data_IF_660781777391
#
_entry.id   IF_660781777391
#
_cell.length_a   1.000
_cell.length_b   1.000
_cell.length_c   1.000
_cell.angle_alpha   90.00
_cell.angle_beta   90.00
_cell.angle_gamma   90.00
#
_symmetry.space_group_name_H-M   'P 1'
#
loop_
_entity.id
_entity.type
_entity.pdbx_description
1 polymer ?
#
# COMPACT_ATOMS: atom_id res chain seq x y z
N UNK A 1 22.95 -27.16 -29.90
CA UNK A 1 22.65 -28.27 -29.29
C UNK A 1 21.76 -27.78 -28.50
N UNK A 2 21.00 -28.50 -27.64
CA UNK A 2 19.98 -27.95 -26.63
C UNK A 2 20.70 -28.50 -25.67
N UNK A 3 20.72 -28.23 -24.19
CA UNK A 3 20.69 -28.94 -22.85
C UNK A 3 19.60 -30.10 -22.38
N UNK A 4 20.33 -30.71 -22.09
CA UNK A 4 19.27 -32.55 -21.65
C UNK A 4 17.78 -31.89 -21.32
N UNK A 5 18.10 -30.32 -20.55
CA UNK A 5 17.08 -29.97 -19.25
C UNK A 5 16.02 -29.44 -20.86
N UNK A 6 16.16 -29.35 -21.99
CA UNK A 6 15.38 -28.69 -23.24
C UNK A 6 15.01 -29.52 -23.91
N UNK A 7 13.79 -30.10 -24.37
CA UNK A 7 13.42 -30.82 -25.69
C UNK A 7 13.38 -29.81 -26.67
N UNK A 8 13.98 -30.24 -27.95
CA UNK A 8 14.11 -29.41 -28.97
C UNK A 8 12.80 -29.97 -29.78
N UNK A 9 11.87 -30.09 -29.62
CA UNK A 9 10.85 -30.79 -30.29
C UNK A 9 9.66 -30.06 -30.15
N UNK A 10 8.78 -29.62 -31.20
CA UNK A 10 7.39 -29.55 -31.07
C UNK A 10 6.59 -28.40 -29.89
N UNK A 11 7.29 -27.42 -29.76
CA UNK A 11 7.04 -26.61 -28.84
C UNK A 11 7.47 -26.58 -27.27
N UNK A 12 7.98 -27.98 -26.93
CA UNK A 12 8.68 -28.37 -26.14
C UNK A 12 9.70 -28.24 -25.84
N UNK A 13 10.38 -27.50 -24.78
CA UNK A 13 12.25 -27.14 -24.94
C UNK A 13 11.91 -25.26 -24.47
N UNK A 14 13.35 -24.87 -24.70
CA UNK A 14 13.51 -23.58 -24.25
C UNK A 14 13.48 -23.10 -25.85
N UNK A 15 13.49 -22.11 -26.19
CA UNK A 15 13.45 -21.36 -27.60
C UNK A 15 14.71 -20.84 -27.91
N UNK A 16 15.40 -21.00 -29.01
CA UNK A 16 16.61 -21.44 -29.08
C UNK A 16 17.22 -19.78 -29.71
N UNK A 17 16.68 -18.71 -28.94
CA UNK A 17 16.74 -17.59 -29.34
C UNK A 17 18.36 -16.95 -28.43
N UNK A 18 19.34 -17.88 -27.48
CA UNK A 18 20.17 -17.05 -27.19
C UNK A 18 21.36 -16.22 -27.46
N UNK A 19 21.26 -16.46 -29.06
CA UNK A 19 22.80 -15.52 -30.10
C UNK A 19 21.71 -14.42 -30.16
N UNK A 20 22.11 -12.98 -30.59
CA UNK A 20 22.14 -12.10 -30.93
C UNK A 20 23.41 -11.56 -31.93
N UNK A 21 23.09 -11.05 -33.13
CA UNK A 21 23.82 -10.37 -34.02
C UNK A 21 25.17 -9.92 -33.48
N UNK A 22 26.18 -9.84 -33.64
CA UNK A 22 27.43 -10.24 -33.43
C UNK A 22 28.19 -11.25 -32.24
N UNK A 23 27.45 -11.77 -32.05
CA UNK A 23 27.97 -12.75 -30.85
C UNK A 23 28.77 -13.41 -31.62
N UNK A 24 30.18 -13.91 -30.41
CA UNK A 24 31.45 -14.51 -30.69
C UNK A 24 30.93 -15.93 -30.04
N UNK A 25 31.09 -16.79 -31.43
CA UNK A 25 30.65 -18.52 -31.51
C UNK A 25 31.62 -19.23 -31.34
N UNK A 26 31.84 -20.70 -30.87
CA UNK A 26 32.60 -21.79 -30.66
C UNK A 26 31.66 -22.72 -31.94
N UNK A 27 32.33 -23.41 -32.74
CA UNK A 27 31.72 -23.92 -33.61
C UNK A 27 32.57 -24.97 -34.32
N UNK A 28 31.80 -25.09 -35.79
CA UNK A 28 32.74 -26.18 -37.27
C UNK A 28 31.69 -26.06 -38.04
N UNK A 29 32.25 -26.10 -39.22
CA UNK A 29 31.21 -26.30 -39.88
C UNK A 29 30.94 -27.57 -40.58
N UNK A 30 30.14 -28.33 -40.73
CA UNK A 30 29.52 -29.71 -40.98
C UNK A 30 30.30 -29.79 -42.63
N UNK A 31 30.21 -29.17 -43.76
CA UNK A 31 30.65 -29.49 -45.00
C UNK A 31 32.13 -29.01 -44.95
N UNK A 32 32.86 -28.99 -44.03
CA UNK A 32 34.40 -29.52 -44.02
C UNK A 32 34.87 -27.30 -44.55
N UNK A 33 35.47 -27.61 -45.46
CA UNK A 33 36.36 -26.40 -46.25
C UNK A 33 35.50 -25.42 -46.75
N UNK A 34 34.03 -26.12 -47.08
CA UNK A 34 33.34 -25.25 -48.02
C UNK A 34 32.60 -24.20 -47.23
N UNK A 35 32.62 -24.20 -45.66
CA UNK A 35 32.30 -23.40 -44.86
C UNK A 35 30.76 -22.93 -45.48
N UNK A 36 29.52 -23.90 -45.40
CA UNK A 36 28.29 -23.34 -45.73
C UNK A 36 27.25 -23.75 -44.88
N UNK A 37 27.32 -24.83 -44.11
CA UNK A 37 26.88 -25.40 -43.34
C UNK A 37 27.02 -24.93 -41.49
N UNK A 38 27.27 -23.71 -40.98
CA UNK A 38 28.06 -23.63 -39.62
C UNK A 38 27.08 -24.38 -38.25
N UNK A 39 27.86 -25.14 -37.79
CA UNK A 39 27.13 -25.73 -36.66
C UNK A 39 27.69 -24.81 -34.99
N UNK A 40 26.85 -24.50 -34.77
CA UNK A 40 27.24 -23.53 -33.42
C UNK A 40 27.01 -24.30 -31.75
N UNK A 41 27.99 -24.56 -31.18
CA UNK A 41 28.22 -25.39 -30.09
C UNK A 41 28.08 -24.42 -28.49
N UNK A 42 28.30 -23.12 -28.61
CA UNK A 42 28.56 -22.28 -27.71
C UNK A 42 28.84 -20.87 -28.02
N UNK A 43 28.51 -19.89 -27.11
CA UNK A 43 29.07 -18.45 -27.22
C UNK A 43 30.12 -18.23 -26.65
N UNK A 44 31.32 -17.35 -26.73
CA UNK A 44 32.75 -17.04 -26.28
C UNK A 44 32.18 -15.52 -25.44
N UNK A 45 31.68 -15.07 -24.09
CA UNK A 45 32.40 -14.06 -23.45
C UNK A 45 33.14 -13.40 -23.38
N UNK A 46 33.18 -12.16 -23.35
CA UNK A 46 34.90 -11.23 -22.86
C UNK A 46 34.73 -10.00 -22.69
N UNK A 47 35.62 -9.40 -23.24
CA UNK A 47 35.36 -7.83 -22.82
C UNK A 47 35.86 -7.36 -24.32
N UNK A 48 35.02 -6.31 -24.84
CA UNK A 48 35.88 -5.72 -26.33
C UNK A 48 36.17 -4.32 -25.60
N UNK A 49 37.54 -3.88 -26.74
CA UNK A 49 38.36 -2.88 -26.20
C UNK A 49 37.47 -1.53 -26.02
N UNK A 50 37.82 -0.32 -25.66
CA UNK A 50 37.18 0.70 -25.20
C UNK A 50 37.04 0.93 -26.60
N UNK A 51 37.97 1.27 -27.44
CA UNK A 51 38.09 1.66 -29.23
C UNK A 51 37.33 0.94 -30.14
N UNK A 52 37.05 0.06 -29.66
CA UNK A 52 35.86 -0.49 -30.28
C UNK A 52 34.85 -0.30 -31.13
N UNK A 53 35.09 -0.22 -32.83
CA UNK A 53 34.22 0.45 -33.52
C UNK A 53 33.28 -0.32 -34.45
N UNK A 54 32.02 -0.27 -34.20
CA UNK A 54 30.72 -1.19 -34.50
C UNK A 54 30.84 -0.60 -36.45
N UNK A 55 31.13 -2.16 -37.27
CA UNK A 55 31.40 -2.13 -38.76
C UNK A 55 30.35 -2.55 -39.57
N UNK A 56 29.11 -2.04 -39.84
CA UNK A 56 28.21 -2.79 -40.53
C UNK A 56 28.81 -3.23 -41.84
N UNK A 57 29.78 -2.96 -42.36
CA UNK A 57 30.05 -3.19 -43.64
C UNK A 57 30.97 -4.32 -43.72
N UNK A 58 31.46 -4.80 -42.87
CA UNK A 58 32.89 -5.62 -42.50
C UNK A 58 32.32 -7.29 -41.73
N UNK A 59 32.76 -8.30 -42.06
CA UNK A 59 32.49 -9.49 -41.78
C UNK A 59 32.80 -9.44 -40.02
N UNK A 60 31.75 -10.57 -39.55
CA UNK A 60 31.78 -10.59 -38.36
C UNK A 60 31.22 -9.55 -37.84
N UNK A 61 30.72 -8.80 -37.53
CA UNK A 61 29.88 -7.47 -37.10
C UNK A 61 28.82 -8.06 -37.40
N UNK A 62 27.82 -7.39 -36.27
CA UNK A 62 26.14 -7.27 -36.54
C UNK A 62 26.02 -6.07 -38.00
N UNK A 63 25.41 -6.83 -38.93
CA UNK A 63 24.60 -6.12 -39.59
C UNK A 63 24.02 -5.23 -39.57
N UNK A 64 23.19 -4.95 -38.91
CA UNK A 64 22.25 -3.67 -38.25
C UNK A 64 22.95 -2.26 -37.13
N UNK A 65 24.31 -2.80 -37.13
CA UNK A 65 24.78 -1.92 -36.26
C UNK A 65 24.66 -1.22 -34.50
N UNK A 66 23.27 -2.95 -34.36
CA UNK A 66 22.48 -2.39 -33.24
C UNK A 66 23.83 -2.83 -31.86
N UNK A 67 24.30 -4.23 -32.24
CA UNK A 67 25.16 -4.82 -30.82
C UNK A 67 27.09 -4.38 -31.51
N UNK A 68 28.26 -4.82 -30.76
CA UNK A 68 27.58 -4.47 -29.21
C UNK A 68 26.92 -3.19 -28.49
N UNK A 69 26.37 -2.75 -27.42
CA UNK A 69 25.86 -1.72 -27.52
C UNK A 69 26.94 -0.97 -27.15
N UNK A 70 26.42 0.32 -27.41
CA UNK A 70 27.59 1.72 -27.33
C UNK A 70 27.69 1.96 -25.91
N UNK A 71 26.50 1.76 -25.07
CA UNK A 71 26.54 2.44 -23.78
C UNK A 71 27.81 0.70 -22.97
N UNK A 72 28.00 0.05 -23.73
CA UNK A 72 28.39 -1.34 -22.65
C UNK A 72 30.00 -1.47 -23.46
N UNK A 73 30.50 -0.66 -24.69
CA UNK A 73 31.61 -0.45 -24.89
C UNK A 73 32.77 -0.69 -24.25
N UNK A 74 33.56 -1.59 -23.85
CA UNK A 74 34.86 -1.80 -23.03
C UNK A 74 34.46 -1.88 -22.20
N UNK A 75 33.34 -2.46 -21.06
CA UNK A 75 32.98 -3.18 -20.27
C UNK A 75 33.16 -5.24 -20.72
N UNK A 76 33.35 -5.57 -19.33
CA UNK A 76 32.88 -7.30 -19.45
C UNK A 76 31.52 -7.55 -19.73
N UNK A 77 31.39 -8.51 -20.72
CA UNK A 77 29.76 -9.19 -20.74
C UNK A 77 28.82 -9.79 -19.38
N UNK A 78 30.08 -10.21 -18.73
CA UNK A 78 29.16 -9.96 -17.11
C UNK A 78 28.16 -9.04 -16.72
N UNK A 79 26.82 -9.73 -16.94
CA UNK A 79 25.86 -8.51 -16.12
C UNK A 79 26.15 -7.33 -15.15
N UNK A 80 26.17 -6.16 -15.61
CA UNK A 80 26.04 -4.97 -14.75
C UNK A 80 25.91 -5.57 -13.19
N UNK A 81 24.56 -6.31 -13.07
CA UNK A 81 23.89 -6.63 -11.74
C UNK A 81 25.04 -7.46 -10.84
N UNK A 82 25.32 -8.09 -11.43
CA UNK A 82 26.74 -9.19 -10.86
C UNK A 82 27.94 -8.59 -10.92
N UNK A 83 28.23 -7.15 -11.18
CA UNK A 83 29.86 -6.79 -11.27
C UNK A 83 29.93 -6.01 -9.58
N UNK A 84 29.61 -6.45 -8.44
CA UNK A 84 29.88 -5.89 -7.20
C UNK A 84 30.99 -5.86 -6.58
N UNK A 85 31.57 -4.92 -6.54
CA UNK A 85 33.10 -4.72 -6.02
C UNK A 85 33.42 -3.82 -4.62
N UNK A 86 33.60 -4.53 -3.64
CA UNK A 86 34.00 -3.71 -2.59
C UNK A 86 32.52 -3.87 -1.33
N UNK A 87 33.06 -3.03 -0.55
CA UNK A 87 31.82 -2.56 0.65
C UNK A 87 31.06 -1.31 -0.04
N UNK A 88 29.93 -1.54 1.18
CA UNK A 88 28.92 -0.01 1.56
C UNK A 88 29.92 1.11 1.63
N UNK A 89 29.44 2.32 1.37
CA UNK A 89 28.42 2.54 0.21
C UNK A 89 28.59 2.35 -1.08
N UNK A 90 27.45 2.18 -1.66
CA UNK A 90 28.18 1.65 -3.56
C UNK A 90 28.23 3.37 -3.77
N UNK A 91 29.09 3.30 -4.95
CA UNK A 91 29.21 4.20 -5.79
C UNK A 91 29.36 3.88 -6.85
N UNK A 92 28.79 4.63 -8.09
CA UNK A 92 28.19 4.87 -9.38
C UNK A 92 28.44 4.10 -10.15
N UNK A 93 30.01 3.17 -9.99
CA UNK A 93 30.68 1.85 -10.89
C UNK A 93 30.03 0.69 -10.40
N UNK A 94 29.52 0.44 -9.24
CA UNK A 94 29.78 -1.16 -8.44
C UNK A 94 28.08 -1.57 -8.90
N UNK A 95 27.96 -1.63 -10.14
CA UNK A 95 26.68 -2.58 -10.53
C UNK A 95 25.10 -1.71 -10.66
N UNK A 96 25.07 -0.66 -9.55
CA UNK A 96 24.53 0.30 -9.86
C UNK A 96 23.76 1.16 -10.63
N UNK A 97 24.82 1.22 -11.57
CA UNK A 97 24.46 2.14 -13.25
C UNK A 97 23.61 0.79 -14.19
N UNK A 98 23.44 -0.27 -13.36
CA UNK A 98 22.12 -1.21 -14.13
C UNK A 98 21.20 -0.70 -14.45
N UNK A 99 20.05 -0.72 -15.68
CA UNK A 99 19.00 -0.02 -16.22
C UNK A 99 17.97 -0.46 -16.12
N UNK A 100 17.69 -1.11 -14.52
CA UNK A 100 16.84 -2.16 -14.08
C UNK A 100 16.60 -1.17 -12.80
N UNK A 101 17.91 -0.92 -12.08
CA UNK A 101 17.92 -0.67 -11.25
C UNK A 101 17.74 0.88 -11.22
N UNK A 102 18.54 1.52 -12.03
CA UNK A 102 18.20 3.20 -12.39
C UNK A 102 16.18 3.50 -12.55
N UNK A 103 16.41 2.86 -13.01
CA UNK A 103 14.78 2.66 -13.38
C UNK A 103 13.42 2.09 -11.95
N UNK A 104 13.92 1.59 -11.52
CA UNK A 104 13.69 1.02 -9.83
C UNK A 104 13.58 2.40 -8.73
N UNK A 105 14.71 3.11 -9.02
CA UNK A 105 14.81 4.11 -8.00
C UNK A 105 14.16 5.70 -8.74
N UNK A 106 14.14 5.36 -9.58
CA UNK A 106 13.59 6.93 -10.33
C UNK A 106 12.18 6.46 -9.76
N UNK A 107 11.14 5.88 -10.19
CA UNK A 107 10.63 5.58 -9.45
C UNK A 107 9.70 4.73 -8.05
N UNK A 108 10.78 4.78 -7.34
CA UNK A 108 10.69 4.32 -5.88
C UNK A 108 9.80 5.45 -4.82
N UNK A 109 8.96 4.55 -4.47
CA UNK A 109 8.00 5.90 -3.43
C UNK A 109 8.67 6.48 -2.16
N UNK A 110 9.14 7.13 -1.99
CA UNK A 110 9.86 7.82 -0.38
C UNK A 110 9.82 9.54 -0.35
N UNK A 111 10.07 9.54 0.92
CA UNK A 111 9.91 10.72 1.51
C UNK A 111 8.83 11.57 1.65
N UNK A 112 8.56 12.52 2.73
CA UNK A 112 7.28 13.12 3.19
C UNK A 112 6.79 14.40 2.57
N UNK A 113 5.82 13.95 1.44
CA UNK A 113 5.32 15.27 0.87
C UNK A 113 5.31 16.72 1.23
N UNK A 114 4.79 16.70 2.30
CA UNK A 114 4.49 17.77 3.14
C UNK A 114 5.35 18.76 3.86
N UNK A 115 6.67 17.87 3.74
CA UNK A 115 8.13 18.47 4.14
C UNK A 115 8.38 19.40 2.79
N UNK A 116 8.48 20.57 3.15
CA UNK A 116 9.02 21.79 2.23
C UNK A 116 10.25 21.27 2.21
N UNK A 117 10.72 21.01 0.89
CA UNK A 117 12.46 20.67 0.91
C UNK A 117 12.55 19.38 0.53
N UNK A 118 11.85 18.30 0.73
CA UNK A 118 11.86 16.90 0.54
C UNK A 118 12.43 17.04 -0.76
N UNK A 119 13.49 15.71 -0.93
CA UNK A 119 13.58 16.11 -2.56
C UNK A 119 13.23 14.94 -3.01
N UNK A 120 12.39 13.81 -3.21
CA UNK A 120 11.71 12.69 -3.73
C UNK A 120 10.37 12.91 -3.43
N UNK A 121 9.29 13.76 -2.55
CA UNK A 121 8.10 13.60 -2.35
C UNK A 121 6.66 12.64 -2.65
N UNK A 122 7.10 10.99 -2.95
CA UNK A 122 6.27 10.35 -3.11
C UNK A 122 6.26 9.44 -2.21
N UNK A 123 6.78 9.40 -1.15
CA UNK A 123 6.09 8.85 0.02
C UNK A 123 4.60 8.18 -0.38
N UNK A 124 4.26 7.28 0.58
CA UNK A 124 2.87 6.89 0.81
C UNK A 124 2.27 7.01 2.19
N UNK A 125 0.96 8.04 2.63
CA UNK A 125 0.28 8.74 3.45
C UNK A 125 -0.14 7.08 4.58
N UNK A 126 -0.12 7.18 5.65
CA UNK A 126 -1.07 6.42 6.54
C UNK A 126 -2.18 6.67 6.73
N UNK A 127 -3.07 6.04 7.13
CA UNK A 127 -4.46 6.63 7.50
C UNK A 127 -4.40 7.03 9.05
N UNK A 128 -4.85 8.39 9.33
CA UNK A 128 -5.04 8.81 10.53
C UNK A 128 -6.73 8.93 10.94
N UNK A 129 -6.42 9.26 12.25
CA UNK A 129 -7.68 8.84 13.46
C UNK A 129 -8.21 10.80 13.31
N UNK A 130 -9.25 10.77 13.55
CA UNK A 130 -9.84 11.95 13.45
C UNK A 130 -9.84 12.45 15.00
N UNK A 131 -9.39 14.00 15.31
CA UNK A 131 -8.97 14.87 16.55
C UNK A 131 -10.09 15.07 16.67
N UNK A 132 -10.80 14.64 18.43
CA UNK A 132 -12.54 14.80 19.14
C UNK A 132 -11.98 16.02 19.62
N UNK A 133 -10.58 16.56 20.10
CA UNK A 133 -10.34 17.70 21.05
C UNK A 133 -10.97 18.63 20.47
N UNK A 134 -12.35 18.75 20.64
CA UNK A 134 -12.73 20.38 20.43
C UNK A 134 -12.37 21.24 19.53
N UNK A 135 -12.05 20.80 18.07
CA UNK A 135 -11.80 21.43 17.06
C UNK A 135 -12.39 22.57 16.24
N UNK A 136 -13.61 22.97 17.07
CA UNK A 136 -15.23 23.90 17.04
C UNK A 136 -14.70 24.97 17.89
N UNK A 137 -13.97 24.96 18.68
CA UNK A 137 -13.92 26.17 19.72
C UNK A 137 -15.19 25.77 21.08
N UNK A 138 -15.29 24.87 20.86
CA UNK A 138 -16.48 23.90 22.26
C UNK A 138 -15.12 22.74 23.43
N UNK A 139 -15.62 23.03 24.20
CA UNK A 139 -15.01 22.29 25.15
C UNK A 139 -15.12 20.83 24.82
N UNK A 140 -14.28 19.73 24.09
CA UNK A 140 -14.30 18.47 24.29
C UNK A 140 -14.88 17.97 25.93
N UNK A 141 -15.64 16.96 26.23
CA UNK A 141 -15.85 16.25 27.21
C UNK A 141 -15.41 15.04 27.16
N UNK A 142 -14.52 14.30 26.08
CA UNK A 142 -13.90 13.21 25.86
C UNK A 142 -12.82 13.89 24.97
N UNK A 143 -11.40 13.69 26.03
CA UNK A 143 -10.14 14.01 25.11
C UNK A 143 -9.65 12.45 24.17
N UNK A 144 -9.02 13.26 23.58
CA UNK A 144 -8.22 12.50 22.42
C UNK A 144 -8.12 11.26 23.58
N UNK A 145 -7.61 10.30 23.30
CA UNK A 145 -6.45 9.21 23.61
C UNK A 145 -5.39 9.46 23.68
N UNK A 146 -4.66 9.61 25.13
CA UNK A 146 -3.31 9.66 25.39
C UNK A 146 -2.42 8.25 25.74
N UNK A 147 -0.96 8.19 25.44
CA UNK A 147 -0.51 7.20 25.59
C UNK A 147 -0.33 6.35 24.34
N UNK A 148 -0.45 5.27 24.20
CA UNK A 148 0.24 4.30 23.23
C UNK A 148 -0.68 4.83 21.35
N UNK A 149 -1.81 5.21 21.94
CA UNK A 149 -2.75 5.87 20.73
C UNK A 149 -2.59 6.95 20.00
N UNK A 150 -1.44 7.79 20.69
CA UNK A 150 -1.44 9.21 20.19
C UNK A 150 -1.05 9.37 18.91
N UNK A 151 0.16 8.42 18.78
CA UNK A 151 0.35 8.45 17.61
C UNK A 151 -0.49 8.49 15.97
N UNK A 152 -1.58 7.72 16.33
CA UNK A 152 -2.96 7.98 15.64
C UNK A 152 -3.23 9.12 14.76
N UNK A 153 -3.05 9.92 15.74
CA UNK A 153 -3.33 11.26 15.02
C UNK A 153 -2.38 12.31 14.86
N UNK A 154 -1.49 11.18 13.60
CA UNK A 154 -0.43 12.28 13.87
C UNK A 154 -0.37 11.84 12.18
N UNK A 155 0.23 12.89 11.31
CA UNK A 155 0.52 12.67 9.96
C UNK A 155 1.65 11.76 9.55
N UNK A 156 1.54 10.52 9.01
CA UNK A 156 2.67 10.08 8.47
C UNK A 156 2.59 9.07 7.29
N UNK A 157 4.07 9.03 6.76
CA UNK A 157 4.60 8.67 5.36
C UNK A 157 5.29 7.33 5.75
N UNK A 158 5.52 6.31 4.92
CA UNK A 158 6.30 5.71 4.75
C UNK A 158 6.80 5.21 3.09
N UNK A 159 8.08 4.75 3.19
CA UNK A 159 8.61 4.82 2.38
C UNK A 159 8.69 3.54 1.87
N UNK A 160 8.82 2.61 0.38
CA UNK A 160 9.28 1.66 -0.31
C UNK A 160 10.47 1.33 -0.07
N UNK A 161 11.05 0.06 0.01
CA UNK A 161 12.29 -0.66 0.28
C UNK A 161 13.19 0.00 -0.92
N UNK A 162 14.25 0.08 -0.68
CA UNK A 162 15.32 0.26 -1.44
C UNK A 162 15.77 -0.80 -2.60
N UNK A 163 15.88 -0.69 -4.10
CA UNK A 163 15.93 -1.44 -5.10
C UNK A 163 16.74 -2.45 -5.18
N UNK A 164 18.19 -2.89 -4.03
CA UNK A 164 18.70 -3.92 -3.78
C UNK A 164 18.87 -4.76 -2.53
N UNK A 165 19.20 -3.73 -1.90
CA UNK A 165 19.91 -4.30 0.00
C UNK A 165 18.61 -3.61 0.51
N UNK A 166 17.81 -3.63 0.21
CA UNK A 166 16.37 -3.17 1.26
C UNK A 166 16.29 -1.93 1.69
N UNK A 167 15.77 -1.51 3.41
CA UNK A 167 15.61 -0.35 4.16
C UNK A 167 15.00 0.45 3.54
N UNK A 168 14.47 1.34 4.17
CA UNK A 168 13.19 2.26 4.39
C UNK A 168 13.64 3.56 4.05
N UNK A 169 14.85 3.90 4.34
CA UNK A 169 15.11 5.14 4.36
C UNK A 169 15.26 5.74 3.15
N UNK A 170 14.93 7.43 3.10
CA UNK A 170 14.91 8.33 1.81
C UNK A 170 16.20 8.05 0.92
N UNK A 171 17.44 7.94 1.89
CA UNK A 171 18.40 7.57 0.71
C UNK A 171 18.07 6.47 -0.38
N UNK A 172 19.00 6.54 -1.52
CA UNK A 172 19.23 5.50 -2.10
C UNK A 172 20.23 4.52 -1.78
N UNK A 173 21.45 5.41 -1.59
CA UNK A 173 22.52 4.42 -1.17
C UNK A 173 22.74 4.17 0.20
N UNK A 174 21.53 4.32 1.35
CA UNK A 174 21.58 3.49 2.16
C UNK A 174 20.84 2.55 2.43
N UNK A 175 21.45 1.86 2.38
CA UNK A 175 20.69 -0.17 3.18
C UNK A 175 20.56 -0.59 4.24
N UNK A 176 20.16 -2.01 4.52
CA UNK A 176 20.44 -2.29 5.91
C UNK A 176 21.83 -2.69 6.22
N UNK A 177 21.63 -2.33 7.61
CA UNK A 177 23.35 -2.92 8.33
C UNK A 177 23.88 -4.15 8.18
N UNK A 178 23.02 -5.05 7.90
CA UNK A 178 22.91 -6.45 7.94
C UNK A 178 23.64 -6.94 6.21
N UNK A 179 23.99 -5.99 5.78
CA UNK A 179 24.04 -5.97 4.07
C UNK A 179 25.41 -6.00 4.24
N UNK A 180 26.64 -6.73 4.22
CA UNK A 180 28.26 -6.19 4.08
C UNK A 180 28.96 -6.47 2.88
N UNK A 181 28.50 -7.22 1.97
CA UNK A 181 28.95 -7.56 0.81
C UNK A 181 28.07 -6.86 -0.75
N UNK A 182 28.15 -7.18 -1.52
CA UNK A 182 27.46 -6.24 -2.96
C UNK A 182 27.30 -7.47 -3.95
N UNK A 183 26.18 -7.74 -4.90
CA UNK A 183 26.33 -8.56 -5.43
C UNK A 183 27.50 -8.72 -6.63
N UNK A 184 28.06 -9.92 -6.53
CA UNK A 184 29.35 -10.09 -7.16
C UNK A 184 29.16 -11.79 -7.79
N UNK A 185 30.47 -11.32 -8.83
CA UNK A 185 30.49 -12.73 -9.88
C UNK A 185 31.85 -13.41 -8.28
N UNK A 186 31.28 -14.68 -8.51
CA UNK A 186 30.55 -15.79 -9.72
C UNK A 186 29.18 -16.36 -8.88
N UNK A 187 29.02 -15.38 -7.86
CA UNK A 187 27.56 -16.11 -6.37
C UNK A 187 26.41 -15.49 -7.21
N UNK A 188 26.35 -13.70 -7.86
CA UNK A 188 25.48 -13.41 -8.66
C UNK A 188 25.09 -14.11 -9.91
N UNK A 189 23.93 -14.75 -10.18
CA UNK A 189 23.51 -15.39 -11.92
C UNK A 189 22.45 -14.49 -12.18
N UNK A 190 22.79 -13.90 -13.06
CA UNK A 190 21.82 -12.60 -13.96
C UNK A 190 21.28 -13.66 -15.62
N UNK A 191 20.17 -13.38 -15.49
CA UNK A 191 19.91 -13.65 -17.08
C UNK A 191 18.56 -12.63 -17.20
N UNK A 192 19.77 -11.83 -18.53
CA UNK A 192 18.92 -10.93 -19.19
C UNK A 192 18.51 -10.82 -20.15
N UNK A 193 17.22 -10.68 -21.01
CA UNK A 193 16.70 -10.71 -22.40
C UNK A 193 17.01 -9.36 -22.42
N UNK A 194 16.89 -9.62 -24.09
CA UNK A 194 17.26 -8.69 -25.07
C UNK A 194 16.57 -7.13 -25.03
N UNK A 195 15.45 -7.08 -24.57
CA UNK A 195 14.25 -6.20 -24.63
C UNK A 195 14.60 -5.69 -23.20
N UNK A 196 15.45 -5.92 -22.23
CA UNK A 196 15.57 -5.67 -20.82
C UNK A 196 15.09 -6.21 -19.29
N UNK A 197 14.03 -7.15 -20.14
CA UNK A 197 13.86 -8.67 -19.26
C UNK A 197 14.67 -8.90 -18.00
N UNK A 198 14.82 -8.95 -16.81
CA UNK A 198 15.73 -9.49 -15.55
C UNK A 198 15.75 -10.57 -14.67
N UNK A 199 16.17 -11.62 -14.87
CA UNK A 199 15.88 -12.24 -13.27
C UNK A 199 16.96 -12.69 -13.03
N UNK A 200 17.24 -12.25 -11.39
CA UNK A 200 18.45 -12.69 -10.94
C UNK A 200 18.20 -13.38 -9.76
N UNK A 201 19.34 -14.40 -9.41
CA UNK A 201 19.32 -15.51 -8.35
C UNK A 201 20.81 -14.94 -7.86
N UNK A 202 20.97 -14.57 -6.59
CA UNK A 202 22.22 -13.59 -6.03
C UNK A 202 22.63 -14.55 -4.72
N UNK A 203 23.73 -15.32 -4.66
CA UNK A 203 23.73 -15.86 -3.83
C UNK A 203 24.77 -15.63 -2.70
N UNK A 204 25.29 -13.84 -3.16
CA UNK A 204 26.64 -13.26 -2.36
C UNK A 204 25.75 -13.30 -1.17
N UNK A 205 26.96 -13.27 -0.50
CA UNK A 205 26.91 -13.18 1.51
C UNK A 205 26.39 -12.32 1.85
N UNK A 206 25.51 -12.06 2.40
CA UNK A 206 24.81 -11.25 3.01
C UNK A 206 24.03 -10.15 2.48
N UNK A 207 24.20 -10.28 0.76
CA UNK A 207 23.97 -9.75 -0.18
C UNK A 207 22.11 -10.86 -0.72
N UNK A 208 21.89 -11.82 -0.42
CA UNK A 208 21.17 -12.94 -1.05
C UNK A 208 20.21 -12.46 -1.39
N UNK A 209 19.96 -12.51 -2.78
CA UNK A 209 18.25 -12.09 -3.27
C UNK A 209 17.91 -12.76 -4.66
N UNK A 210 16.41 -12.60 -4.99
CA UNK A 210 16.02 -13.12 -5.76
C UNK A 210 14.95 -11.44 -6.36
N UNK A 211 15.28 -11.66 -7.80
CA UNK A 211 14.79 -10.18 -8.32
C UNK A 211 14.08 -11.24 -9.61
N UNK A 212 12.69 -10.47 -10.23
CA UNK A 212 12.26 -10.78 -11.59
C UNK A 212 11.69 -9.22 -11.69
N UNK A 213 11.93 -9.20 -12.83
CA UNK A 213 11.76 -7.52 -13.67
C UNK A 213 11.20 -7.30 -14.81
N UNK A 214 10.07 -6.59 -15.53
CA UNK A 214 9.80 -6.29 -16.32
C UNK A 214 10.38 -5.21 -16.71
N UNK A 215 10.63 -4.83 -18.34
CA UNK A 215 11.58 -3.42 -18.81
C UNK A 215 11.03 -2.45 -18.57
N UNK A 216 9.44 -2.45 -18.46
CA UNK A 216 8.44 -1.13 -18.24
C UNK A 216 8.58 -0.72 -16.79
N UNK A 217 8.89 -1.54 -15.81
CA UNK A 217 9.52 -1.24 -14.27
C UNK A 217 8.86 -2.20 -12.98
N UNK A 218 7.81 -2.89 -13.56
CA UNK A 218 7.16 -4.17 -12.81
C UNK A 218 8.16 -5.19 -12.29
N UNK A 219 8.60 -4.98 -10.97
CA UNK A 219 9.21 -6.04 -10.24
C UNK A 219 8.32 -6.75 -9.24
N UNK A 220 8.84 -8.15 -8.91
CA UNK A 220 9.16 -8.71 -7.70
C UNK A 220 10.26 -8.86 -7.36
N UNK A 221 10.51 -8.53 -5.46
CA UNK A 221 12.09 -8.71 -5.49
C UNK A 221 12.12 -9.34 -3.75
N UNK A 222 12.82 -10.29 -3.62
CA UNK A 222 12.43 -10.62 -2.10
C UNK A 222 14.26 -10.26 -1.85
N UNK A 223 14.61 -9.82 -0.55
CA UNK A 223 15.75 -8.63 0.09
C UNK A 223 16.28 -9.71 0.65
N UNK A 224 17.96 -9.24 1.16
CA UNK A 224 18.33 -10.48 2.25
C UNK A 224 18.01 -10.40 3.47
N UNK A 225 17.03 -9.51 4.06
CA UNK A 225 16.25 -10.10 5.21
C UNK A 225 14.93 -10.71 5.08
N UNK A 226 14.75 -11.44 3.64
CA UNK A 226 13.37 -11.70 3.20
C UNK A 226 12.27 -10.30 2.97
N UNK A 227 12.35 -9.55 2.99
CA UNK A 227 11.52 -8.90 2.63
C UNK A 227 11.29 -8.89 1.32
N UNK A 228 9.94 -8.76 1.12
CA UNK A 228 9.22 -9.16 -0.16
C UNK A 228 8.82 -7.84 -0.68
N UNK A 229 8.79 -7.51 -2.18
CA UNK A 229 8.45 -6.07 -3.17
C UNK A 229 7.92 -6.52 -3.77
N UNK A 230 6.66 -6.28 -4.25
CA UNK A 230 6.00 -6.19 -5.19
C UNK A 230 5.37 -4.75 -5.68
N UNK A 231 5.82 -4.69 -7.17
CA UNK A 231 5.33 -2.98 -7.91
C UNK A 231 4.93 -3.37 -9.22
N UNK A 232 3.47 -3.05 -9.00
CA UNK A 232 2.81 -3.15 -10.20
C UNK A 232 3.00 -1.68 -10.99
N UNK A 233 3.53 -1.47 -12.13
CA UNK A 233 3.28 0.01 -12.95
C UNK A 233 2.04 0.45 -13.31
N UNK A 234 1.36 -0.66 -13.66
CA UNK A 234 0.17 -0.50 -14.55
C UNK A 234 -0.95 -1.44 -13.92
N UNK A 235 -1.97 -1.74 -14.35
CA UNK A 235 -3.50 -2.70 -13.65
C UNK A 235 -2.94 -3.68 -13.11
N UNK A 236 -3.06 -4.47 -11.84
CA UNK A 236 -3.23 -5.57 -10.89
C UNK A 236 -4.18 -6.24 -11.05
N UNK A 237 -4.44 -7.67 -10.82
CA UNK A 237 -5.50 -8.49 -10.92
C UNK A 237 -5.54 -9.76 -10.60
N UNK A 238 -6.02 -9.43 -8.85
CA UNK A 238 -5.72 -10.84 -8.49
C UNK A 238 -7.33 -11.28 -8.22
N UNK A 239 -7.43 -12.77 -8.71
CA UNK A 239 -7.90 -13.82 -8.80
C UNK A 239 -7.71 -15.25 -7.95
N UNK A 240 -8.45 -15.16 -7.37
CA UNK A 240 -8.39 -16.56 -6.31
C UNK A 240 -10.04 -16.98 -6.79
N UNK A 241 -9.52 -17.85 -7.11
CA UNK A 241 -10.72 -19.23 -7.86
C UNK A 241 -11.93 -19.64 -6.34
N UNK A 242 -10.80 -19.99 -5.43
CA UNK A 242 -11.26 -20.61 -4.22
C UNK A 242 -10.83 -19.32 -2.90
N UNK A 243 -11.00 -20.42 -1.63
CA UNK A 243 -10.63 -19.77 -0.48
C UNK A 243 -9.16 -19.04 -0.32
N UNK A 244 -9.03 -17.68 -0.03
CA UNK A 244 -8.04 -16.74 0.21
C UNK A 244 -8.25 -16.76 1.77
N UNK A 245 -7.07 -17.39 2.53
CA UNK A 245 -6.72 -17.16 3.83
C UNK A 245 -5.40 -16.18 3.86
N UNK A 246 -5.89 -14.91 4.78
CA UNK A 246 -4.39 -13.66 4.75
C UNK A 246 -4.26 -13.49 6.42
N UNK A 247 -3.50 -13.47 6.41
CA UNK A 247 -2.31 -13.09 7.85
C UNK A 247 -1.32 -12.35 7.48
N UNK A 248 -1.62 -11.44 8.75
CA UNK A 248 -1.02 -10.04 8.96
C UNK A 248 -0.46 -9.82 10.05
N UNK A 249 0.76 -10.49 10.83
CA UNK A 249 1.15 -10.09 12.05
C UNK A 249 1.92 -8.98 12.92
N UNK A 250 2.08 -8.33 11.85
CA UNK A 250 3.20 -7.22 11.70
C UNK A 250 1.37 -6.09 11.41
N UNK A 251 1.47 -4.62 11.29
CA UNK A 251 1.09 -3.90 10.51
C UNK A 251 0.94 -3.89 9.31
N UNK A 252 -0.49 -3.49 9.15
CA UNK A 252 -1.50 -3.28 7.53
C UNK A 252 -1.64 -1.68 7.43
N UNK A 253 -0.94 -1.41 6.68
CA UNK A 253 -1.26 -0.55 6.20
C UNK A 253 -1.84 -0.32 4.90
N UNK A 254 -2.76 0.40 4.39
CA UNK A 254 -3.83 0.07 3.40
C UNK A 254 -4.12 1.39 2.86
N UNK A 255 -3.74 1.73 1.35
CA UNK A 255 -3.75 3.34 0.79
C UNK A 255 -4.30 3.13 -0.20
N UNK A 256 -5.49 3.36 -0.86
CA UNK A 256 -6.14 3.89 -1.54
C UNK A 256 -6.28 4.90 -2.23
N UNK A 257 -5.52 5.60 -3.19
CA UNK A 257 -5.38 7.15 -3.45
C UNK A 257 -6.68 7.56 -4.64
N UNK A 258 -7.87 6.18 -5.04
CA UNK A 258 -8.66 6.68 -5.85
C UNK A 258 -9.78 5.95 -4.84
N UNK A 259 -11.22 5.86 -5.90
CA UNK A 259 -12.18 5.13 -5.35
C UNK A 259 -12.47 3.56 -4.80
N UNK A 260 -12.47 3.63 -3.78
CA UNK A 260 -12.57 1.59 -3.19
C UNK A 260 -14.26 1.35 -3.43
N UNK A 261 -13.99 0.35 -4.05
CA UNK A 261 -15.75 -0.15 -4.01
C UNK A 261 -15.50 -1.95 -3.56
N UNK A 262 -16.11 -2.30 -2.05
CA UNK A 262 -16.23 -3.59 -1.65
C UNK A 262 -17.73 -4.20 -1.67
N UNK A 263 -17.75 -5.14 -2.18
CA UNK A 263 -18.73 -5.91 -2.06
C UNK A 263 -18.76 -7.41 -1.33
N UNK A 264 -19.64 -7.41 -0.47
CA UNK A 264 -19.77 -8.58 0.13
C UNK A 264 -21.27 -9.12 -0.01
N UNK A 265 -20.69 -10.54 -0.71
CA UNK A 265 -21.95 -10.82 -1.40
C UNK A 265 -22.79 -11.62 0.02
N UNK A 266 -21.85 -11.87 0.78
CA UNK A 266 -22.44 -12.81 2.18
C UNK A 266 -22.45 -11.79 3.03
N UNK A 267 -22.61 -12.59 4.51
CA UNK A 267 -22.20 -11.66 5.58
C UNK A 267 -20.90 -11.10 5.54
N UNK A 268 -20.87 -9.67 6.13
CA UNK A 268 -19.23 -9.26 7.08
C UNK A 268 -18.95 -9.13 8.57
N UNK A 269 -18.25 -10.04 9.03
CA UNK A 269 -18.27 -9.98 10.07
C UNK A 269 -16.45 -9.35 10.35
N UNK A 270 -16.91 -8.25 11.09
CA UNK A 270 -15.71 -7.32 11.71
C UNK A 270 -15.60 -7.52 13.20
N UNK A 271 -14.67 -8.17 13.77
CA UNK A 271 -14.36 -7.80 15.35
C UNK A 271 -13.04 -6.58 15.24
N UNK A 272 -12.65 -5.76 15.81
CA UNK A 272 -11.76 -5.08 16.01
C UNK A 272 -11.26 -5.03 17.56
N UNK A 273 -10.20 -5.42 18.52
CA UNK A 273 -9.90 -5.34 19.64
C UNK A 273 -9.55 -4.20 20.48
N UNK A 274 -8.92 -3.46 19.60
CA UNK A 274 -8.84 -2.12 20.43
C UNK A 274 -9.67 -1.27 19.86
N UNK A 275 -8.94 0.34 19.79
CA UNK A 275 -10.17 1.19 19.17
C UNK A 275 -10.30 1.42 17.32
N UNK A 276 -11.58 1.60 17.81
CA UNK A 276 -12.27 1.52 16.20
C UNK A 276 -12.23 3.00 15.65
N UNK A 277 -11.40 3.49 15.37
CA UNK A 277 -11.36 4.88 14.30
C UNK A 277 -11.94 4.97 13.22
N UNK A 278 -13.29 5.73 13.28
CA UNK A 278 -13.64 5.85 11.57
C UNK A 278 -13.56 7.50 11.43
N UNK A 279 -12.98 7.62 10.85
CA UNK A 279 -12.72 9.30 10.18
C UNK A 279 -13.26 9.85 8.92
N UNK A 280 -14.23 10.23 8.90
CA UNK A 280 -14.86 10.39 7.23
C UNK A 280 -14.51 12.33 7.06
N UNK A 281 -14.06 12.66 6.70
CA UNK A 281 -13.59 13.97 5.84
C UNK A 281 -14.67 14.54 5.75
N UNK A 282 -15.59 13.70 4.69
CA UNK A 282 -17.15 14.22 4.03
C UNK A 282 -18.24 14.10 4.42
N UNK A 283 -19.04 13.14 3.65
CA UNK A 283 -20.65 12.71 3.91
C UNK A 283 -20.27 10.94 4.67
N UNK A 284 -20.81 10.65 5.61
CA UNK A 284 -21.36 8.85 5.57
C UNK A 284 -22.65 8.99 5.65
N UNK A 285 -23.39 7.98 4.65
CA UNK A 285 -24.20 7.96 4.75
C UNK A 285 -24.09 6.01 4.78
N UNK A 286 -25.08 5.55 5.02
CA UNK A 286 -26.01 4.42 5.74
C UNK A 286 -27.08 4.55 5.35
N UNK A 287 -27.72 3.37 4.77
CA UNK A 287 -28.97 2.54 4.66
C UNK A 287 -29.13 1.12 5.23
N UNK A 288 -29.63 1.03 6.00
CA UNK A 288 -29.97 -0.60 6.52
C UNK A 288 -31.42 -0.61 6.26
N UNK A 289 -31.70 -2.17 5.28
CA UNK A 289 -32.99 -2.48 5.18
C UNK A 289 -33.64 -3.42 6.24
N UNK A 290 -32.73 -4.14 7.02
CA UNK A 290 -33.29 -4.85 8.63
C UNK A 290 -33.13 -3.83 9.49
N UNK A 291 -32.74 -4.54 10.80
CA UNK A 291 -32.44 -3.81 11.79
C UNK A 291 -30.89 -2.98 12.50
N UNK A 292 -30.92 -2.14 12.58
CA UNK A 292 -29.63 -1.49 13.34
C UNK A 292 -29.52 -1.66 14.91
N UNK A 293 -28.64 -2.12 15.45
CA UNK A 293 -28.66 -2.56 17.22
C UNK A 293 -27.18 -2.04 17.58
N UNK A 294 -27.24 -1.30 18.47
CA UNK A 294 -25.89 -0.66 19.48
C UNK A 294 -25.67 -1.05 20.80
N UNK A 295 -25.06 -1.28 20.93
CA UNK A 295 -25.16 -1.35 22.70
C UNK A 295 -23.41 -0.88 22.66
N UNK A 296 -23.20 -0.14 23.84
CA UNK A 296 -22.51 0.73 24.41
C UNK A 296 -22.61 0.68 26.00
N UNK A 297 -21.36 0.05 26.72
CA UNK A 297 -21.14 -0.58 27.81
C UNK A 297 -21.06 0.33 28.72
N UNK A 298 -20.65 1.61 28.48
CA UNK A 298 -20.03 2.84 28.74
C UNK A 298 -20.69 4.23 28.18
N UNK A 299 -20.16 5.11 28.36
CA UNK A 299 -20.45 6.20 27.92
C UNK A 299 -20.64 6.96 26.40
N UNK A 300 -21.81 7.26 25.61
CA UNK A 300 -21.94 7.67 24.21
C UNK A 300 -22.07 9.38 24.54
N UNK A 301 -21.63 9.43 23.71
CA UNK A 301 -21.06 11.06 23.69
C UNK A 301 -21.45 11.15 21.90
N UNK A 302 -22.91 11.84 21.63
CA UNK A 302 -23.18 12.43 19.82
C UNK A 302 -23.63 14.02 20.10
N UNK A 303 -22.92 14.37 19.11
CA UNK A 303 -22.15 15.99 19.33
C UNK A 303 -23.28 16.29 17.37
N UNK A 304 -23.81 16.84 17.45
CA UNK A 304 -24.47 17.70 15.64
C UNK A 304 -24.02 18.81 16.16
N UNK A 305 -23.53 19.97 15.26
CA UNK A 305 -23.35 21.35 14.99
C UNK A 305 -24.28 22.09 14.52
N UNK A 306 -25.22 21.43 13.64
CA UNK A 306 -26.60 21.80 12.34
C UNK A 306 -27.11 21.52 13.21
N UNK A 307 -28.36 20.92 12.37
CA UNK A 307 -29.63 20.33 12.74
C UNK A 307 -29.68 18.79 12.38
N UNK A 308 -30.46 18.26 14.13
CA UNK A 308 -30.90 16.89 14.04
C UNK A 308 -31.84 16.62 13.76
N UNK A 309 -32.52 15.69 12.99
CA UNK A 309 -33.79 15.26 12.51
C UNK A 309 -33.79 13.83 13.02
N UNK A 310 -34.68 13.92 13.96
CA UNK A 310 -35.01 12.14 14.00
C UNK A 310 -36.74 11.99 13.43
N UNK A 311 -36.96 11.12 12.93
CA UNK A 311 -38.20 10.30 12.39
C UNK A 311 -38.51 9.12 12.87
N UNK A 312 -39.31 8.69 13.40
CA UNK A 312 -39.76 6.95 14.21
C UNK A 312 -40.96 7.26 13.31
N UNK A 313 -41.01 6.02 12.46
CA UNK A 313 -42.18 5.48 11.86
C UNK A 313 -43.71 4.87 12.88
N UNK A 314 -43.36 4.30 14.01
CA UNK A 314 -44.21 3.80 14.77
C UNK A 314 -43.88 4.47 16.29
N UNK A 315 -43.34 3.83 17.34
CA UNK A 315 -42.66 3.95 18.34
C UNK A 315 -41.75 4.77 18.90
N UNK A 316 -41.67 5.60 19.93
CA UNK A 316 -40.14 5.49 20.09
C UNK A 316 -40.21 5.60 22.26
N UNK A 317 -39.12 4.72 22.38
CA UNK A 317 -39.25 4.97 24.19
C UNK A 317 -38.07 5.30 24.58
N UNK A 318 -37.41 6.00 25.21
CA UNK A 318 -36.65 6.07 26.30
C UNK A 318 -36.47 5.50 27.94
N UNK A 319 -35.82 4.95 28.14
CA UNK A 319 -36.07 4.40 29.57
C UNK A 319 -34.76 5.39 30.03
N UNK A 320 -34.62 6.20 30.81
CA UNK A 320 -32.94 6.55 31.65
C UNK A 320 -33.64 5.86 33.50
N UNK A 321 -32.24 5.68 34.15
CA UNK A 321 -32.26 4.91 35.16
C UNK A 321 -32.15 5.87 36.50
N UNK A 322 -31.16 6.91 35.88
CA UNK A 322 -31.24 8.28 36.69
C UNK A 322 -32.18 9.65 36.23
N UNK A 323 -30.63 10.69 36.06
CA UNK A 323 -31.70 11.70 35.86
C UNK A 323 -31.23 11.67 34.31
N UNK A 324 -32.64 13.17 33.85
CA UNK A 324 -32.78 13.32 32.58
C UNK A 324 -32.68 14.96 32.00
N UNK A 325 -31.39 15.63 31.96
CA UNK A 325 -31.63 16.96 31.88
C UNK A 325 -31.89 17.34 30.26
N UNK A 326 -32.52 18.43 30.09
CA UNK A 326 -33.08 19.09 29.03
C UNK A 326 -32.80 20.20 28.67
N UNK A 327 -31.97 20.62 27.85
CA UNK A 327 -31.56 22.37 27.75
C UNK A 327 -31.91 23.07 26.37
N UNK A 328 -32.82 23.84 26.38
CA UNK A 328 -33.30 24.37 24.90
C UNK A 328 -32.74 26.31 24.90
N UNK A 329 -31.83 26.02 24.19
CA UNK A 329 -31.81 27.43 24.36
C UNK A 329 -32.53 28.66 23.71
N UNK A 330 -33.38 28.22 22.50
CA UNK A 330 -34.25 28.75 21.76
C UNK A 330 -35.99 28.32 22.43
N UNK A 331 -36.77 28.21 21.65
CA UNK A 331 -37.96 27.63 22.02
C UNK A 331 -37.75 26.10 21.62
N UNK A 332 -39.08 25.55 22.70
CA UNK A 332 -39.33 24.40 22.70
C UNK A 332 -41.15 24.12 22.18
N UNK A 333 -40.96 23.48 21.57
CA UNK A 333 -42.57 23.19 20.83
C UNK A 333 -43.06 21.53 21.05
N UNK A 334 -44.16 21.38 21.75
CA UNK A 334 -44.15 20.31 21.93
C UNK A 334 -45.56 20.27 21.27
N UNK A 335 -45.66 19.21 20.27
CA UNK A 335 -47.65 18.86 19.56
C UNK A 335 -47.91 17.65 20.01
N UNK A 336 -49.00 16.94 20.69
CA UNK A 336 -49.51 15.54 21.20
C UNK A 336 -50.74 15.26 20.28
N UNK A 337 -51.30 14.46 19.70
CA UNK A 337 -52.55 14.54 18.57
C UNK A 337 -53.58 13.97 19.80
N UNK A 338 -53.27 12.90 20.72
CA UNK A 338 -53.95 11.85 21.48
C UNK A 338 -53.28 12.31 22.86
N UNK A 339 -53.25 11.25 23.92
CA UNK A 339 -53.34 11.27 25.08
C UNK A 339 -52.24 11.99 25.25
N UNK A 340 -51.67 12.85 26.27
CA UNK A 340 -50.53 13.08 26.95
C UNK A 340 -50.91 12.50 28.21
N UNK A 341 -49.93 11.88 29.02
CA UNK A 341 -49.77 11.16 30.61
C UNK A 341 -48.75 11.14 31.06
N UNK A 342 -48.81 11.93 32.25
CA UNK A 342 -47.25 12.70 32.87
C UNK A 342 -47.46 12.32 34.63
N UNK A 343 -46.29 11.91 34.43
CA UNK A 343 -46.61 11.08 36.44
C UNK A 343 -45.66 11.68 37.03
N UNK A 344 -45.20 12.43 38.00
CA UNK A 344 -44.49 12.91 38.36
C UNK A 344 -44.31 12.29 40.13
N UNK A 345 -43.51 12.24 40.58
CA UNK A 345 -42.94 12.09 42.32
C UNK A 345 -43.81 10.85 42.89
N UNK A 346 -43.77 9.75 41.90
CA UNK A 346 -44.61 8.22 41.93
C UNK A 346 -43.64 7.51 42.91
N UNK A 347 -42.44 7.61 43.05
CA UNK A 347 -41.36 6.83 43.80
C UNK A 347 -41.53 6.21 45.28
N UNK A 348 -40.85 5.29 45.62
CA UNK A 348 -41.01 4.74 46.74
C UNK A 348 -41.21 5.84 47.98
N UNK A 349 -39.74 6.87 47.70
CA UNK A 349 -40.57 8.29 48.78
C UNK A 349 -40.82 9.22 47.20
N UNK A 350 -42.24 10.05 47.80
CA UNK A 350 -42.37 10.58 46.30
C UNK A 350 -41.18 12.00 46.88
N UNK A 351 -41.38 12.18 45.73
CA UNK A 351 -40.63 13.61 44.88
C UNK A 351 -41.48 14.82 44.70
N UNK A 352 -40.68 15.89 44.73
CA UNK A 352 -41.61 17.38 44.42
C UNK A 352 -41.52 17.44 42.70
N UNK A 353 -42.42 18.36 42.47
CA UNK A 353 -42.45 18.84 41.25
C UNK A 353 -42.96 20.79 41.34
N UNK A 354 -42.07 21.15 40.17
CA UNK A 354 -41.58 22.30 40.74
C UNK A 354 -41.59 22.97 39.39
N UNK A 355 -42.59 23.60 38.96
CA UNK A 355 -42.96 24.63 37.35
C UNK A 355 -42.49 26.15 38.24
N UNK A 356 -41.50 26.43 37.50
CA UNK A 356 -41.06 28.19 37.77
C UNK A 356 -40.76 28.83 36.58
N UNK A 357 -41.90 29.97 36.44
CA UNK A 357 -42.52 30.69 34.63
C UNK A 357 -41.66 31.90 35.44
N UNK A 358 -40.81 32.97 35.04
CA UNK A 358 -40.46 34.41 35.01
C UNK A 358 -41.87 35.38 34.37
N UNK A 359 -42.28 34.39 33.17
CA UNK A 359 -43.05 35.83 32.06
C UNK A 359 -44.17 35.07 32.49
N UNK A 360 -45.71 35.07 31.55
CA UNK A 360 -46.48 35.16 31.61
C UNK A 360 -46.68 33.08 31.94
N UNK A 361 -47.47 32.75 32.77
CA UNK A 361 -47.61 31.52 33.18
C UNK A 361 -49.57 31.32 32.66
N UNK A 362 -49.82 30.36 32.10
CA UNK A 362 -51.36 30.13 31.63
C UNK A 362 -51.26 28.65 31.77
N UNK A 363 -52.54 28.08 31.85
CA UNK A 363 -53.27 26.64 32.10
C UNK A 363 -54.26 26.64 31.38
N UNK A 364 -55.10 26.03 30.73
CA UNK A 364 -56.26 25.89 30.25
C UNK A 364 -57.20 24.81 29.78
N UNK A 365 -58.07 24.05 30.33
CA UNK A 365 -58.75 22.88 29.98
C UNK A 365 -59.95 23.90 28.75
N UNK A 366 -60.65 23.26 28.11
CA UNK A 366 -61.35 23.59 27.14
C UNK A 366 -62.56 22.94 27.70
N UNK A 367 -62.51 21.67 28.79
CA UNK A 367 -63.80 20.70 28.56
C UNK A 367 -63.93 20.52 30.30
N UNK A 368 -62.84 20.16 31.00
CA UNK A 368 -62.22 19.72 32.67
C UNK A 368 -61.38 19.81 33.30
N UNK A 369 -61.48 20.55 34.42
CA UNK A 369 -60.16 20.63 35.07
C UNK A 369 -60.04 19.95 36.83
N UNK A 370 -59.48 19.22 37.02
CA UNK A 370 -59.70 18.39 38.54
C UNK A 370 -58.45 18.79 39.35
N UNK A 371 -58.71 19.70 40.28
CA UNK A 371 -56.75 19.65 41.28
C UNK A 371 -57.38 19.17 42.42
N UNK A 372 -56.87 17.65 42.94
CA UNK A 372 -57.28 17.11 44.30
C UNK A 372 -55.77 17.42 44.84
N UNK A 373 -55.96 17.90 46.17
CA UNK A 373 -54.93 17.87 47.25
C UNK A 373 -54.59 16.16 47.79
#
# INVERSE_FOLDING_TARGET
MQPITSAAMNGIGTTPTGLVEGTWVFGFWRDGKNAQEPVIIGAVGGKMDKDHKKDPSTGFNDPNGIYPRDELIGEADTNRLARGIGALPVGEKNSENATSLKNKRAKRNRGDPDVKDSVTNTGIAKGRAGDMTGGDGKPGTIDNRTGDDAGHYKHEWWNEPNPRYGGTTESDTTYLTSVENLSQYPYCHVRMSESGHVEEWDDTETAERLHRYHKTGTFEEIQPDGSRVVKVVADDYEIVAKSKNVVISGVCNLTVKGDCRVLYMADLVQEVRGDYHLHVHKDMRTKIHGNEITEVITDRKTTVNKQDNLFVGENQTIPIGADKTIIVGGNQDETVKKNVKEIYGEGATPGDHTATCAGKYSYRSIDSMTLTA
#
